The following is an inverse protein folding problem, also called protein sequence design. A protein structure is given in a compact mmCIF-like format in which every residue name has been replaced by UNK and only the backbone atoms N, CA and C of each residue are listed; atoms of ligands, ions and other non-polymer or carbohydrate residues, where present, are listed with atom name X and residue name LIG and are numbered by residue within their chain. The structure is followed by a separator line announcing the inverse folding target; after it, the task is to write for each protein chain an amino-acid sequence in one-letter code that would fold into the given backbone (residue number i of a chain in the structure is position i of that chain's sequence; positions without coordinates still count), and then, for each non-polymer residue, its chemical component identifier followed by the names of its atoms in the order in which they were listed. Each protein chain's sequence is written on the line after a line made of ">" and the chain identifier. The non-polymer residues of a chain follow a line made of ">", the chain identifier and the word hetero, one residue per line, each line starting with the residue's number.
data_IF_417335513006
#
_entry.id   IF_417335513006
#
_cell.length_a   1.000
_cell.length_b   1.000
_cell.length_c   1.000
_cell.angle_alpha   90.00
_cell.angle_beta   90.00
_cell.angle_gamma   90.00
#
_symmetry.space_group_name_H-M   'P 1'
#
loop_
_entity.id
_entity.type
_entity.pdbx_description
1 polymer ?
#
# COMPACT_ATOMS: atom_id res chain seq x y z
N UNK A 1 1.22 12.47 7.41
CA UNK A 1 1.31 14.16 7.95
C UNK A 1 1.09 14.46 9.57
N UNK A 2 1.11 14.85 10.17
CA UNK A 2 1.05 15.27 11.80
C UNK A 2 1.75 16.14 11.80
N UNK A 3 1.04 16.76 12.70
CA UNK A 3 1.02 18.39 13.04
C UNK A 3 1.38 19.57 11.88
N UNK A 4 0.88 19.45 11.46
CA UNK A 4 0.88 20.38 10.03
C UNK A 4 -0.61 21.12 9.69
N UNK A 5 -1.23 21.73 10.31
CA UNK A 5 -2.60 22.33 10.38
C UNK A 5 -2.73 22.80 9.09
N UNK A 6 -2.29 23.89 8.99
CA UNK A 6 -2.06 24.79 8.35
C UNK A 6 -2.06 24.27 6.56
N UNK A 7 -1.96 23.35 5.94
CA UNK A 7 -1.13 23.05 5.25
C UNK A 7 -2.83 22.68 4.11
N UNK A 8 -2.68 24.17 3.51
CA UNK A 8 -3.52 24.28 2.15
C UNK A 8 -3.66 23.54 0.95
N UNK A 9 -2.21 23.44 0.01
CA UNK A 9 -1.95 22.77 -0.51
C UNK A 9 -0.67 21.70 -0.62
N UNK A 10 -0.97 20.06 -1.04
CA UNK A 10 -0.39 19.32 -1.42
C UNK A 10 0.22 18.55 -2.75
N UNK A 11 1.65 19.07 -3.02
CA UNK A 11 2.06 18.89 -4.27
C UNK A 11 2.58 17.84 -4.14
N UNK A 12 2.55 16.38 -4.78
CA UNK A 12 3.04 15.07 -4.96
C UNK A 12 3.11 14.66 -6.32
N UNK A 13 2.90 15.25 -7.18
CA UNK A 13 2.98 14.67 -8.75
C UNK A 13 4.36 14.31 -9.22
N UNK A 14 4.74 13.64 -10.09
CA UNK A 14 5.67 12.71 -10.54
C UNK A 14 6.48 12.15 -9.24
N UNK A 15 6.14 11.79 -8.54
CA UNK A 15 6.74 10.50 -7.50
C UNK A 15 6.28 9.23 -8.15
N UNK A 16 6.78 8.41 -6.96
CA UNK A 16 6.68 7.09 -7.06
C UNK A 16 5.39 6.61 -6.14
N UNK A 17 4.25 7.42 -5.94
CA UNK A 17 3.66 6.98 -5.05
C UNK A 17 2.21 5.87 -5.87
N UNK A 18 2.12 4.85 -4.99
CA UNK A 18 1.02 4.01 -5.31
C UNK A 18 -0.55 4.24 -4.99
N UNK A 19 -0.20 4.90 -3.66
CA UNK A 19 -1.76 5.32 -3.38
C UNK A 19 -1.96 6.96 -2.48
N UNK A 20 -2.82 7.04 -1.87
CA UNK A 20 -3.17 7.90 -1.03
C UNK A 20 -4.12 7.40 0.22
N UNK A 21 -3.66 7.36 1.39
CA UNK A 21 -5.25 6.87 1.99
C UNK A 21 -5.84 7.69 2.65
N UNK A 22 -7.31 7.88 3.00
CA UNK A 22 -8.39 8.99 3.19
C UNK A 22 -7.84 9.36 4.38
N UNK A 23 -7.44 8.79 5.53
CA UNK A 23 -6.80 8.94 6.74
C UNK A 23 -6.36 10.05 6.59
N UNK A 24 -5.14 9.84 5.76
CA UNK A 24 -4.00 11.01 5.56
C UNK A 24 -4.76 12.16 5.81
N UNK A 25 -5.42 12.32 4.40
CA UNK A 25 -5.90 13.73 4.35
C UNK A 25 -6.84 14.16 4.85
N UNK A 26 -7.98 13.59 5.49
CA UNK A 26 -8.44 13.53 6.97
C UNK A 26 -8.01 14.22 7.79
N UNK A 27 -6.72 13.64 7.93
CA UNK A 27 -6.03 14.09 9.26
C UNK A 27 -5.46 16.03 8.93
N UNK A 28 -5.72 16.36 7.55
CA UNK A 28 -5.05 17.97 7.14
C UNK A 28 -6.40 18.69 6.97
N UNK A 29 -6.74 19.20 7.96
CA UNK A 29 -8.21 19.51 7.91
C UNK A 29 -8.52 21.23 6.94
N UNK A 30 -7.35 21.79 6.71
CA UNK A 30 -7.23 22.80 5.77
C UNK A 30 -6.61 22.59 4.49
N UNK A 31 -6.85 21.58 4.00
CA UNK A 31 -6.25 20.85 2.87
C UNK A 31 -7.88 21.12 1.55
N UNK A 32 -7.15 22.33 0.67
CA UNK A 32 -7.80 22.13 0.08
C UNK A 32 -7.38 21.96 -1.39
N UNK A 33 -6.50 21.82 -1.85
CA UNK A 33 -5.96 20.91 -3.18
C UNK A 33 -4.43 19.94 -3.30
N UNK A 34 -4.77 19.45 -3.56
CA UNK A 34 -3.91 17.81 -4.05
C UNK A 34 -3.32 17.84 -5.31
N UNK A 35 -2.15 17.41 -5.67
CA UNK A 35 -1.60 16.95 -7.20
C UNK A 35 -1.06 15.28 -6.64
N UNK A 36 -1.26 14.67 -7.26
CA UNK A 36 -1.16 12.98 -7.72
C UNK A 36 -0.90 12.52 -8.81
N UNK A 37 -0.77 12.89 -9.78
CA UNK A 37 -0.98 12.51 -11.09
C UNK A 37 0.43 12.46 -11.78
N UNK A 38 0.55 11.71 -12.28
CA UNK A 38 1.86 11.00 -12.86
C UNK A 38 2.51 10.30 -11.84
N UNK A 39 2.05 9.49 -10.81
CA UNK A 39 2.28 8.70 -10.18
C UNK A 39 1.57 7.46 -10.73
N UNK A 40 2.96 6.07 -10.23
CA UNK A 40 2.19 5.03 -10.27
C UNK A 40 0.94 4.41 -9.31
N UNK A 41 0.07 4.91 -9.81
CA UNK A 41 -1.56 4.76 -8.89
C UNK A 41 -1.83 3.17 -8.84
N UNK A 42 -2.39 2.80 -7.55
CA UNK A 42 -2.80 1.49 -7.64
C UNK A 42 -4.28 1.56 -7.07
N UNK A 43 -5.45 1.69 -8.12
CA UNK A 43 -6.74 1.28 -8.70
C UNK A 43 -7.35 0.45 -7.80
N UNK A 44 -6.83 0.15 -6.40
CA UNK A 44 -7.91 -0.94 -5.59
C UNK A 44 -8.62 0.11 -4.32
N UNK A 45 -9.47 -0.59 -3.40
CA UNK A 45 -10.37 0.15 -2.19
C UNK A 45 -9.48 1.16 -1.39
N UNK A 46 -8.03 1.55 -1.38
CA UNK A 46 -7.42 2.17 -0.76
C UNK A 46 -7.65 3.84 -1.68
N UNK A 47 -7.45 3.89 -3.20
CA UNK A 47 -7.92 5.05 -3.77
C UNK A 47 -9.26 5.59 -4.01
N UNK A 48 -9.85 4.66 -3.83
CA UNK A 48 -11.44 4.70 -4.09
C UNK A 48 -12.03 6.22 -3.33
N UNK A 49 -11.89 6.35 -2.87
CA UNK A 49 -11.95 7.65 -2.26
C UNK A 49 -11.87 8.97 -3.05
N UNK A 50 -11.23 8.80 -3.78
CA UNK A 50 -10.96 10.07 -5.00
C UNK A 50 -11.87 10.57 -5.20
N UNK A 51 -12.93 9.11 -6.14
CA UNK A 51 -14.02 8.98 -6.56
C UNK A 51 -15.21 10.00 -5.83
N UNK A 52 -15.30 9.80 -3.86
CA UNK A 52 -16.18 10.19 -3.55
C UNK A 52 -16.49 11.60 -3.40
N UNK A 53 -17.49 11.50 -3.26
CA UNK A 53 -18.23 13.08 -2.94
C UNK A 53 -18.03 13.49 -1.46
N UNK A 54 -17.71 12.59 -1.12
CA UNK A 54 -17.02 13.32 0.81
C UNK A 54 -16.56 14.46 0.86
N UNK A 55 -15.28 14.35 -0.14
CA UNK A 55 -14.46 15.10 0.47
C UNK A 55 -14.54 16.27 -1.09
N UNK A 56 -14.33 17.83 -0.01
CA UNK A 56 -14.47 19.05 -0.84
C UNK A 56 -13.04 19.72 -1.52
N UNK A 57 -12.17 18.51 -1.55
CA UNK A 57 -10.83 18.24 -2.11
C UNK A 57 -10.66 18.74 -4.01
N UNK A 58 -9.87 19.73 -4.11
CA UNK A 58 -9.68 19.90 -5.37
C UNK A 58 -8.47 19.40 -6.30
N UNK A 59 -8.40 17.80 -6.96
CA UNK A 59 -7.52 17.49 -7.50
C UNK A 59 -7.04 18.09 -8.50
N UNK A 60 -5.53 18.12 -8.50
CA UNK A 60 -4.90 19.16 -9.77
C UNK A 60 -4.67 17.86 -11.34
N UNK A 61 -5.37 18.10 -12.13
CA UNK A 61 -4.82 17.32 -13.37
C UNK A 61 -5.66 16.18 -13.56
N UNK A 62 -6.93 16.27 -13.38
CA UNK A 62 -7.57 14.95 -12.48
C UNK A 62 -7.66 13.84 -14.21
N UNK A 63 -7.63 14.48 -14.99
CA UNK A 63 -7.40 13.77 -16.16
C UNK A 63 -6.20 12.79 -16.62
N UNK A 64 -5.13 13.01 -15.80
CA UNK A 64 -3.12 12.95 -15.67
C UNK A 64 -3.36 11.53 -14.86
N UNK A 65 -4.59 11.13 -13.94
CA UNK A 65 -4.63 10.15 -13.29
C UNK A 65 -4.85 9.14 -13.48
N UNK A 66 -3.61 7.92 -13.88
CA UNK A 66 -3.96 6.63 -14.59
C UNK A 66 -3.58 5.67 -13.47
N UNK A 67 -4.26 4.16 -13.40
CA UNK A 67 -3.97 3.53 -12.66
C UNK A 67 -3.18 2.91 -12.87
N UNK A 68 -1.53 2.38 -12.70
CA UNK A 68 -0.41 1.00 -13.04
C UNK A 68 -0.94 -0.30 -12.72
N UNK A 69 -2.08 -0.36 -11.57
CA UNK A 69 -1.94 -1.30 -10.61
C UNK A 69 -3.76 -1.05 -10.38
N UNK A 70 -4.45 -2.65 -9.96
CA UNK A 70 -3.72 -3.60 -10.73
C UNK A 70 -4.29 -4.14 -12.24
N UNK A 71 -3.55 -4.88 -12.74
CA UNK A 71 -3.33 -5.05 -14.31
C UNK A 71 -4.57 -5.00 -15.42
N UNK A 72 -5.75 -5.14 -14.30
CA UNK A 72 -7.08 -5.22 -15.28
C UNK A 72 -7.45 -3.88 -15.70
N UNK A 73 -7.18 -3.13 -14.21
CA UNK A 73 -7.41 -1.22 -15.07
C UNK A 73 -5.94 -0.76 -15.57
N UNK A 74 -4.86 -0.92 -15.67
CA UNK A 74 -3.75 -0.50 -15.91
C UNK A 74 -3.96 0.10 -16.91
N UNK A 75 -3.36 1.52 -17.37
CA UNK A 75 -3.79 2.59 -18.05
C UNK A 75 -5.30 3.39 -18.38
N UNK A 76 -6.11 2.49 -17.11
CA UNK A 76 -7.53 3.72 -16.88
C UNK A 76 -7.23 4.61 -16.25
N UNK A 77 -8.39 5.79 -16.58
CA UNK A 77 -8.20 7.07 -15.58
C UNK A 77 -8.88 6.59 -14.34
N UNK A 78 -8.16 7.03 -12.84
CA UNK A 78 -8.50 6.68 -12.05
C UNK A 78 -9.85 7.15 -11.42
N UNK A 79 -10.94 8.12 -12.10
CA UNK A 79 -11.85 8.33 -12.47
C UNK A 79 -13.21 7.10 -12.58
N UNK A 80 -12.32 6.82 -13.77
CA UNK A 80 -13.71 5.70 -14.65
C UNK A 80 -13.63 4.80 -13.85
N UNK A 81 -12.06 3.87 -12.98
CA UNK A 81 -12.47 2.76 -11.92
C UNK A 81 -13.45 2.89 -11.20
N UNK A 82 -14.86 2.05 -11.90
CA UNK A 82 -15.96 1.65 -10.61
C UNK A 82 -15.14 0.48 -9.83
N UNK A 83 -14.68 0.57 -8.48
CA UNK A 83 -14.17 -0.65 -7.58
C UNK A 83 -15.58 -0.93 -7.06
N UNK A 84 -16.11 -1.90 -7.55
CA UNK A 84 -17.09 -2.59 -6.74
C UNK A 84 -16.83 -2.93 -5.67
N UNK A 85 -17.35 -2.36 -4.83
CA UNK A 85 -16.66 -3.09 -2.66
C UNK A 85 -16.16 -4.42 -3.18
N UNK A 86 -15.69 -4.96 -2.35
CA UNK A 86 -15.56 -5.88 -2.11
C UNK A 86 -14.50 -6.00 -0.65
N UNK A 87 -15.38 -5.91 0.07
CA UNK A 87 -15.32 -5.94 1.65
C UNK A 87 -14.40 -4.94 2.44
N UNK A 88 -14.62 -4.34 3.15
CA UNK A 88 -14.30 -2.95 3.95
C UNK A 88 -13.11 -2.90 4.39
N UNK A 89 -12.18 -4.11 4.30
CA UNK A 89 -10.80 -4.15 4.47
C UNK A 89 -10.06 -4.10 3.28
N UNK A 90 -9.26 -3.37 3.29
CA UNK A 90 -8.10 -3.17 2.04
C UNK A 90 -6.87 -4.46 2.67
N UNK A 91 -6.52 -5.38 1.09
CA UNK A 91 -5.67 -6.08 1.88
C UNK A 91 -3.94 -5.44 1.82
N UNK A 92 -3.19 -5.34 2.52
CA UNK A 92 -2.10 -5.11 2.77
C UNK A 92 -1.47 -5.12 1.28
N UNK A 93 -0.64 -4.02 1.54
CA UNK A 93 0.26 -3.84 0.18
C UNK A 93 1.88 -4.37 0.68
N UNK A 94 2.51 -5.41 0.40
CA UNK A 94 3.52 -6.12 0.66
C UNK A 94 4.60 -5.69 -0.35
N UNK A 95 5.81 -4.41 -0.11
CA UNK A 95 6.53 -4.05 -0.67
C UNK A 95 7.24 -5.04 -1.36
N UNK A 96 7.58 -4.93 -3.11
CA UNK A 96 8.42 -5.52 -3.65
C UNK A 96 10.22 -5.80 -3.88
N UNK A 97 10.17 -5.06 -2.86
CA UNK A 97 11.71 -4.86 -1.76
C UNK A 97 11.55 -6.25 -1.16
N UNK A 98 10.55 -6.80 -0.84
CA UNK A 98 10.51 -7.65 0.56
C UNK A 98 11.25 -8.77 0.13
N UNK A 99 11.34 -9.48 -0.86
CA UNK A 99 12.17 -10.59 -1.53
C UNK A 99 11.95 -10.71 -2.73
N UNK A 100 13.37 -11.73 -3.06
CA UNK A 100 13.77 -11.49 -4.49
C UNK A 100 12.90 -12.66 -5.08
N UNK A 101 12.61 -12.24 -6.05
CA UNK A 101 11.88 -13.38 -7.20
C UNK A 101 12.39 -14.57 -7.42
N UNK A 102 13.76 -15.04 -7.05
CA UNK A 102 14.74 -16.00 -6.93
C UNK A 102 15.94 -16.40 -5.91
N UNK A 103 15.69 -17.39 -5.17
CA UNK A 103 16.77 -16.93 -4.05
C UNK A 103 17.25 -18.61 -4.32
N UNK A 104 18.83 -18.78 -4.99
CA UNK A 104 19.73 -19.75 -5.33
C UNK A 104 20.38 -19.90 -3.93
N UNK A 105 19.95 -21.44 -2.81
CA UNK A 105 20.62 -21.70 -1.87
C UNK A 105 21.45 -23.14 -2.51
N UNK A 106 22.19 -23.24 -1.37
CA UNK A 106 23.23 -24.54 -1.13
C UNK A 106 22.43 -24.98 0.22
N UNK A 107 22.65 -26.36 0.59
CA UNK A 107 22.28 -27.44 1.66
C UNK A 107 23.17 -26.93 2.49
N UNK A 108 22.56 -26.08 3.48
CA UNK A 108 22.86 -25.67 5.24
C UNK A 108 23.62 -23.79 4.69
N UNK A 109 22.89 -23.17 4.11
CA UNK A 109 22.81 -21.82 3.94
C UNK A 109 21.99 -21.77 4.69
N UNK A 110 22.23 -20.21 5.47
CA UNK A 110 21.35 -19.30 6.56
C UNK A 110 20.79 -18.35 5.18
N UNK A 111 19.53 -18.32 5.33
CA UNK A 111 18.89 -17.17 4.90
C UNK A 111 18.09 -16.34 5.98
N UNK A 112 18.02 -15.25 5.46
CA UNK A 112 17.24 -14.03 6.50
C UNK A 112 15.88 -13.31 5.33
N UNK A 113 14.30 -13.68 5.60
CA UNK A 113 13.84 -13.06 4.51
C UNK A 113 12.81 -12.24 5.77
N UNK A 114 12.50 -11.00 5.05
CA UNK A 114 11.93 -9.41 6.43
C UNK A 114 10.80 -9.60 5.17
N UNK A 115 9.89 -9.14 6.14
CA UNK A 115 8.54 -8.78 5.67
C UNK A 115 7.86 -7.38 5.67
N UNK A 116 7.40 -6.51 4.65
CA UNK A 116 7.40 -5.03 4.77
C UNK A 116 6.39 -4.90 4.16
N UNK A 117 5.24 -4.74 4.93
CA UNK A 117 3.72 -4.89 4.43
C UNK A 117 3.41 -2.94 4.53
N UNK A 118 2.01 -2.34 4.22
CA UNK A 118 1.47 -1.49 4.71
C UNK A 118 0.07 -1.30 4.18
N UNK A 119 -0.41 -0.93 5.18
CA UNK A 119 -2.15 -0.73 5.67
C UNK A 119 -2.47 -0.23 6.50
N UNK A 120 -3.05 0.66 6.49
CA UNK A 120 -4.03 1.07 7.53
C UNK A 120 -5.60 0.70 7.73
N UNK A 121 -5.71 0.03 9.17
CA UNK A 121 -4.49 0.04 9.97
C UNK A 121 -3.34 -0.91 9.90
N UNK A 122 -2.25 -0.91 10.69
CA UNK A 122 -1.17 -1.57 9.95
C UNK A 122 -1.34 -3.01 10.68
N UNK A 123 -0.64 -3.34 9.76
CA UNK A 123 -0.90 -4.99 9.29
C UNK A 123 -0.23 -5.80 10.22
N UNK A 124 -1.22 -6.88 10.96
CA UNK A 124 0.12 -8.31 11.58
C UNK A 124 0.29 -8.84 10.22
N UNK A 125 1.33 -9.10 10.29
CA UNK A 125 2.48 -10.29 9.92
C UNK A 125 2.55 -11.57 10.26
N UNK A 126 2.25 -12.85 9.66
CA UNK A 126 2.56 -13.83 10.16
C UNK A 126 3.43 -14.52 9.17
N UNK A 127 4.39 -15.42 9.34
CA UNK A 127 4.89 -16.43 8.27
C UNK A 127 4.33 -18.31 8.70
N UNK A 128 4.03 -18.39 7.41
CA UNK A 128 3.70 -20.42 6.97
C UNK A 128 4.81 -20.99 6.18
N UNK A 129 5.30 -21.94 7.07
CA UNK A 129 6.41 -23.29 6.46
C UNK A 129 5.57 -23.51 5.14
N UNK A 130 6.41 -24.34 4.36
CA UNK A 130 6.05 -24.84 2.97
C UNK A 130 4.99 -26.55 3.58
N UNK A 131 5.31 -26.87 4.63
CA UNK A 131 4.05 -27.75 5.21
C UNK A 131 2.37 -27.08 5.70
N UNK A 132 2.53 -25.51 5.44
CA UNK A 132 1.07 -25.19 5.92
C UNK A 132 0.99 -24.89 7.47
N UNK A 133 2.23 -25.01 8.50
CA UNK A 133 2.39 -24.95 9.51
C UNK A 133 3.06 -23.07 9.98
N UNK A 134 2.00 -22.82 10.75
CA UNK A 134 1.92 -21.23 11.08
C UNK A 134 2.87 -21.08 12.13
N UNK A 135 4.07 -19.82 11.45
CA UNK A 135 5.32 -19.93 12.39
C UNK A 135 4.80 -18.89 14.07
N UNK A 136 5.30 -18.81 14.95
CA UNK A 136 4.98 -18.14 16.17
C UNK A 136 6.28 -18.37 16.81
N UNK A 137 6.33 -16.96 17.17
CA UNK A 137 7.88 -16.82 18.26
C UNK A 137 8.19 -17.62 19.26
N UNK A 138 7.46 -18.60 19.69
CA UNK A 138 7.24 -19.79 20.13
C UNK A 138 7.46 -21.05 19.58
N UNK A 139 7.16 -21.33 18.19
CA UNK A 139 7.42 -22.31 17.05
C UNK A 139 9.52 -22.68 17.74
N UNK A 140 9.40 -24.03 18.38
CA UNK A 140 10.41 -24.56 18.51
C UNK A 140 10.98 -25.32 17.14
N UNK A 141 12.02 -24.39 16.78
CA UNK A 141 12.58 -25.38 15.25
C UNK A 141 14.10 -25.09 15.61
N UNK A 142 15.03 -26.16 14.82
CA UNK A 142 16.50 -26.15 14.69
C UNK A 142 16.83 -25.80 13.13
N UNK A 143 15.50 -25.81 12.46
CA UNK A 143 15.27 -25.02 11.05
C UNK A 143 15.36 -23.48 10.63
N UNK A 144 14.21 -22.76 11.45
CA UNK A 144 14.01 -21.68 11.48
C UNK A 144 13.55 -21.20 12.79
N UNK A 145 14.09 -19.46 12.87
CA UNK A 145 13.34 -19.06 13.79
C UNK A 145 12.56 -17.58 13.31
N UNK A 146 11.69 -16.74 14.17
CA UNK A 146 11.66 -15.97 14.53
C UNK A 146 11.75 -14.61 14.69
N UNK A 147 12.53 -13.63 14.45
CA UNK A 147 12.98 -12.12 14.89
C UNK A 147 11.63 -11.70 15.50
N UNK A 148 11.82 -10.79 16.65
CA UNK A 148 11.30 -9.93 17.32
C UNK A 148 10.75 -8.72 16.43
N UNK A 149 11.12 -8.46 15.39
CA UNK A 149 11.17 -6.95 14.27
C UNK A 149 9.90 -7.28 13.49
N UNK A 150 9.48 -8.48 13.03
CA UNK A 150 8.62 -9.39 12.13
C UNK A 150 8.79 -10.43 11.35
#
# INVERSE_FOLDING_TARGET
>A
FRNVPALESLMLNNNALNAVYQKTVESLPNLREISIHSNPLRCDCVIHWINSNKTNIRFMEPLSMFCAMPPEYRGQQVKEVLIQDSNEQCLPMISHETFPNHLNLDIGMTVFLDCRAMAEPEPEIYWVTPLGNKVTVESLSDKYKLSSEG
#
